data_IF_284855227792
#
_entry.id   IF_284855227792
#
_cell.length_a   1.000
_cell.length_b   1.000
_cell.length_c   1.000
_cell.angle_alpha   90.00
_cell.angle_beta   90.00
_cell.angle_gamma   90.00
#
_symmetry.space_group_name_H-M   'P 1'
#
loop_
_entity.id
_entity.type
_entity.pdbx_description
1 polymer ?
#
# COMPACT_ATOMS: atom_id res chain seq x y z
N UNK A 1 -12.03 -0.84 4.69
CA UNK A 1 -11.29 -1.46 4.02
C UNK A 1 -10.81 -0.86 2.80
N UNK A 2 -9.82 0.13 2.94
CA UNK A 2 -9.51 1.13 1.43
C UNK A 2 -9.37 -0.21 0.48
N UNK A 3 -9.85 0.24 -0.91
CA UNK A 3 -9.28 -0.78 -2.30
C UNK A 3 -8.97 0.14 -3.19
N UNK A 4 -7.78 0.07 -3.84
CA UNK A 4 -7.49 0.62 -4.95
C UNK A 4 -8.91 1.20 -6.13
N UNK A 5 -9.42 2.42 -6.35
CA UNK A 5 -10.03 2.76 -7.26
C UNK A 5 -10.38 2.33 -8.13
N UNK A 6 -11.64 1.85 -8.70
CA UNK A 6 -11.39 0.88 -10.05
C UNK A 6 -11.28 -0.58 -9.90
N UNK A 7 -10.86 -0.96 -8.53
CA UNK A 7 -10.15 -2.44 -8.98
C UNK A 7 -10.75 -3.33 -7.39
N UNK A 8 -10.39 -4.74 -7.39
CA UNK A 8 -11.06 -5.21 -6.33
C UNK A 8 -10.00 -5.33 -4.99
N UNK A 9 -8.56 -4.58 -5.38
CA UNK A 9 -7.65 -5.21 -4.84
C UNK A 9 -7.27 -4.05 -3.41
N UNK A 10 -6.98 -4.71 -2.14
CA UNK A 10 -7.13 -4.01 -1.06
C UNK A 10 -5.33 -3.04 -0.97
N UNK A 11 -5.94 -2.02 -0.43
CA UNK A 11 -4.32 -1.27 -0.37
C UNK A 11 -3.57 -1.88 0.93
N UNK A 12 -3.70 -2.69 1.43
CA UNK A 12 -3.23 -3.08 2.25
C UNK A 12 -2.44 -4.68 1.75
N UNK A 13 -2.82 -5.13 0.96
CA UNK A 13 -2.48 -6.47 0.18
C UNK A 13 -0.79 -5.57 -0.76
N UNK A 14 -1.26 -4.64 -1.49
CA UNK A 14 0.09 -3.92 -2.01
C UNK A 14 1.32 -3.41 -1.35
N UNK A 15 0.90 -3.16 0.21
CA UNK A 15 1.67 -2.88 1.26
C UNK A 15 2.32 -4.09 1.45
N UNK A 16 1.57 -4.80 1.87
CA UNK A 16 2.05 -6.29 2.09
C UNK A 16 3.23 -6.75 1.17
N UNK A 17 2.70 -6.65 -0.10
CA UNK A 17 4.02 -7.49 -1.21
C UNK A 17 5.09 -6.72 -1.37
N UNK A 18 4.80 -5.25 -1.39
CA UNK A 18 5.94 -3.98 -1.45
C UNK A 18 6.80 -4.79 -0.11
N UNK A 19 6.15 -4.60 1.23
CA UNK A 19 6.41 -5.28 2.60
C UNK A 19 7.67 -6.46 2.56
N UNK A 20 6.72 -7.37 1.90
CA UNK A 20 8.11 -9.07 1.56
C UNK A 20 9.20 -8.51 0.67
N UNK A 21 9.43 -7.46 -0.44
CA UNK A 21 9.95 -7.28 -0.69
C UNK A 21 10.05 -7.35 -2.32
N UNK A 22 8.72 -7.34 -2.72
CA UNK A 22 8.50 -7.24 -4.12
C UNK A 22 8.55 -5.79 -4.74
N UNK A 23 9.05 -5.69 -5.81
CA UNK A 23 9.22 -4.08 -6.94
C UNK A 23 7.91 -3.88 -7.09
N UNK A 24 7.69 -2.22 -7.44
CA UNK A 24 6.41 -1.83 -7.74
C UNK A 24 5.88 -2.24 -8.95
N UNK A 25 7.25 -2.29 -9.99
CA UNK A 25 7.03 -3.00 -11.23
C UNK A 25 6.55 -4.59 -11.29
N UNK A 26 6.93 -5.46 -10.33
CA UNK A 26 6.57 -6.67 -10.26
C UNK A 26 4.92 -6.65 -9.74
N UNK A 27 4.64 -5.66 -9.06
CA UNK A 27 3.43 -5.21 -8.44
C UNK A 27 2.10 -5.26 -9.87
N UNK A 28 3.30 -4.22 -10.72
CA UNK A 28 2.17 -3.26 -12.00
C UNK A 28 1.99 -5.01 -12.94
N UNK A 29 2.94 -5.89 -13.10
CA UNK A 29 3.04 -6.90 -13.99
C UNK A 29 2.20 -8.14 -13.42
N UNK A 30 1.90 -8.56 -11.91
CA UNK A 30 1.01 -9.14 -11.75
C UNK A 30 -0.64 -8.64 -11.73
N UNK A 31 -0.41 -7.35 -12.06
CA UNK A 31 -2.13 -6.79 -12.14
C UNK A 31 -1.95 -5.62 -13.22
N UNK A 32 -2.62 -5.94 -13.87
CA UNK A 32 -2.52 -5.19 -15.14
C UNK A 32 -3.65 -3.79 -14.78
N UNK A 33 -4.20 -3.95 -13.77
CA UNK A 33 -5.32 -3.73 -13.04
C UNK A 33 -4.50 -1.77 -12.27
N UNK A 34 -4.01 -2.19 -11.83
CA UNK A 34 -3.23 -1.17 -11.12
C UNK A 34 -2.01 -0.41 -11.79
N UNK A 35 -2.23 0.84 -11.67
CA UNK A 35 -1.31 1.40 -12.28
C UNK A 35 0.20 1.91 -10.77
N UNK A 36 0.98 2.73 -11.63
CA UNK A 36 2.25 2.96 -10.69
C UNK A 36 1.57 4.60 -9.57
N UNK A 37 0.57 5.20 -10.58
CA UNK A 37 0.16 6.22 -9.67
C UNK A 37 -0.43 5.40 -8.32
N UNK A 38 -1.16 4.09 -8.43
CA UNK A 38 -2.05 3.67 -7.30
C UNK A 38 -1.33 3.10 -6.79
N UNK A 39 -0.32 2.94 -6.76
CA UNK A 39 1.01 2.09 -5.68
C UNK A 39 1.91 3.25 -5.26
N UNK A 40 1.92 4.53 -5.90
CA UNK A 40 2.19 5.17 -4.72
C UNK A 40 0.52 6.22 -3.61
N UNK A 41 0.03 5.86 -3.96
CA UNK A 41 -1.35 6.28 -3.62
C UNK A 41 -1.56 5.26 -2.16
N UNK A 42 -1.51 4.04 -2.73
CA UNK A 42 -1.38 3.08 -1.65
C UNK A 42 -0.71 3.57 -0.27
N UNK A 43 0.76 3.89 -0.81
CA UNK A 43 2.09 4.83 0.55
C UNK A 43 1.99 5.06 0.66
N UNK A 44 0.71 6.24 -0.09
CA UNK A 44 0.51 7.62 0.55
C UNK A 44 -0.63 7.21 1.85
N UNK A 45 -1.22 6.68 1.29
CA UNK A 45 -2.76 6.12 2.58
C UNK A 45 -1.80 5.25 3.77
N UNK A 46 -1.07 4.67 3.47
CA UNK A 46 -0.25 3.68 4.29
C UNK A 46 0.59 4.52 5.17
N UNK A 47 1.18 5.59 4.57
CA UNK A 47 2.14 6.50 5.42
C UNK A 47 1.23 7.95 6.48
N UNK A 48 0.08 7.64 5.77
CA UNK A 48 -0.80 8.75 6.27
C UNK A 48 -1.81 7.97 7.57
N UNK A 49 -2.19 7.07 7.20
CA UNK A 49 -2.16 6.39 8.34
C UNK A 49 -1.16 5.76 10.04
N UNK A 50 -0.48 5.66 9.24
CA UNK A 50 0.77 5.30 10.03
C UNK A 50 1.47 6.70 10.82
N UNK A 51 0.70 8.07 10.31
CA UNK A 51 0.76 9.18 10.93
C UNK A 51 -0.26 9.60 11.51
N UNK A 52 -1.34 9.38 11.13
CA UNK A 52 -2.81 9.38 12.04
C UNK A 52 -2.79 8.31 13.17
N UNK A 53 -2.31 7.02 13.04
CA UNK A 53 -1.89 6.48 14.36
C UNK A 53 -0.71 6.92 15.27
N UNK A 54 -1.20 7.65 15.91
CA UNK A 54 -0.39 8.27 17.07
C UNK A 54 0.84 6.81 17.70
N UNK A 55 1.64 6.84 17.10
CA UNK A 55 2.68 6.04 17.13
C UNK A 55 2.97 5.75 18.98
N UNK A 56 2.32 5.38 19.89
CA UNK A 56 2.56 4.97 21.14
C UNK A 56 3.94 4.20 21.03
N UNK A 57 5.34 4.85 21.06
CA UNK A 57 6.91 4.05 21.29
C UNK A 57 6.21 3.35 22.60
N UNK A 58 6.23 2.39 22.62
CA UNK A 58 6.26 1.54 23.90
C UNK A 58 7.45 1.80 24.43
N UNK A 59 7.65 2.39 25.59
CA UNK A 59 9.14 2.55 26.48
C UNK A 59 9.76 0.95 26.44
N UNK A 60 10.65 1.01 26.03
CA UNK A 60 12.00 0.27 26.13
C UNK A 60 12.65 -0.52 27.77
#
# INVERSE_FOLDING_TARGET
KPVVKGTRIAVEMVVDLLGRGYTAEQVLQQYDHITAEDVQACLAYAAEILQSEKVYALPR
#
